data_IF_504174737226
#
_entry.id   IF_504174737226
#
_cell.length_a   1.000
_cell.length_b   1.000
_cell.length_c   1.000
_cell.angle_alpha   90.00
_cell.angle_beta   90.00
_cell.angle_gamma   90.00
#
_symmetry.space_group_name_H-M   'P 1'
#
loop_
_entity.id
_entity.type
_entity.pdbx_description
1 polymer ?
#
# COMPACT_ATOMS: atom_id res chain seq x y z
N UNK A 1 24.78 -2.70 -7.50
CA UNK A 1 24.29 -3.46 -7.74
C UNK A 1 23.92 -2.94 -9.78
N UNK A 2 24.03 -3.53 -10.12
CA UNK A 2 24.29 -3.31 -11.99
C UNK A 2 23.09 -3.40 -12.43
N UNK A 3 22.67 -2.02 -13.07
CA UNK A 3 21.56 -1.05 -13.74
C UNK A 3 20.46 -2.53 -13.97
N UNK A 4 20.48 -3.46 -14.58
CA UNK A 4 20.47 -4.47 -15.82
C UNK A 4 19.29 -5.42 -14.03
N UNK A 5 19.59 -5.62 -13.19
CA UNK A 5 19.13 -6.02 -11.68
C UNK A 5 18.78 -5.64 -11.23
N UNK A 6 18.85 -3.90 -11.72
CA UNK A 6 17.18 -3.12 -10.40
C UNK A 6 16.37 -3.04 -11.27
N UNK A 7 16.47 -2.93 -12.71
CA UNK A 7 15.62 -2.94 -13.34
C UNK A 7 14.33 -4.57 -13.33
N UNK A 8 15.19 -5.35 -12.96
CA UNK A 8 14.73 -6.75 -12.91
C UNK A 8 13.58 -6.66 -11.94
N UNK A 9 13.97 -5.93 -10.93
CA UNK A 9 13.45 -5.82 -9.76
C UNK A 9 12.41 -5.03 -9.75
N UNK A 10 12.27 -4.01 -10.33
CA UNK A 10 11.16 -3.09 -10.84
C UNK A 10 9.87 -3.09 -12.00
N UNK A 11 10.63 -4.20 -12.49
CA UNK A 11 9.33 -4.85 -13.90
C UNK A 11 8.50 -5.23 -12.50
N UNK A 12 8.50 -5.64 -11.54
CA UNK A 12 7.58 -7.03 -10.83
C UNK A 12 6.49 -5.56 -10.30
N UNK A 13 6.66 -4.67 -9.50
CA UNK A 13 5.95 -3.49 -9.10
C UNK A 13 5.14 -2.90 -10.23
N UNK A 14 5.99 -2.60 -11.09
CA UNK A 14 5.68 -1.77 -12.00
C UNK A 14 4.38 -2.68 -12.72
N UNK A 15 4.57 -3.71 -13.16
CA UNK A 15 3.81 -4.23 -14.08
C UNK A 15 2.81 -5.18 -13.19
N UNK A 16 2.62 -5.33 -12.10
CA UNK A 16 1.38 -5.41 -10.90
C UNK A 16 0.39 -4.45 -10.78
N UNK A 17 1.31 -3.29 -10.97
CA UNK A 17 0.75 -2.43 -10.64
C UNK A 17 -0.14 -1.94 -11.96
N UNK A 18 0.41 -1.78 -13.28
CA UNK A 18 -0.47 -1.53 -14.50
C UNK A 18 -1.32 -2.56 -14.79
N UNK A 19 -1.46 -4.13 -14.82
CA UNK A 19 -1.96 -5.18 -14.54
C UNK A 19 -3.25 -4.77 -13.21
N UNK A 20 -2.98 -4.43 -12.24
CA UNK A 20 -3.93 -3.96 -11.52
C UNK A 20 -4.86 -2.92 -11.88
N UNK A 21 -4.51 -1.86 -12.37
CA UNK A 21 -5.72 -0.09 -12.86
C UNK A 21 -6.14 -1.26 -13.91
N UNK A 22 -5.86 -1.88 -15.10
CA UNK A 22 -7.12 -2.65 -16.39
C UNK A 22 -8.05 -4.14 -15.34
N UNK A 23 -7.42 -4.46 -14.23
CA UNK A 23 -8.47 -5.63 -13.37
C UNK A 23 -9.40 -4.71 -12.80
N UNK A 24 -9.30 -3.48 -12.33
CA UNK A 24 -9.90 -2.85 -11.83
C UNK A 24 -11.66 -2.39 -12.80
N UNK A 25 -11.64 -1.91 -14.04
CA UNK A 25 -12.57 -1.79 -14.15
C UNK A 25 -13.79 -3.35 -15.04
N UNK A 26 -12.74 -4.01 -15.31
CA UNK A 26 -12.89 -5.43 -15.73
C UNK A 26 -13.54 -5.96 -14.54
N UNK A 27 -13.19 -5.67 -13.31
CA UNK A 27 -14.16 -6.18 -11.83
C UNK A 27 -15.46 -5.35 -11.80
N UNK A 28 -15.47 -4.19 -11.83
CA UNK A 28 -16.40 -3.43 -12.13
C UNK A 28 -17.72 -3.83 -12.61
N UNK A 29 -17.23 -4.18 -13.90
CA UNK A 29 -18.12 -4.36 -14.71
C UNK A 29 -18.56 -5.82 -15.13
N UNK A 30 -17.90 -6.94 -14.12
CA UNK A 30 -17.69 -8.21 -14.27
C UNK A 30 -18.93 -8.91 -12.85
N UNK A 31 -18.39 -8.09 -11.72
CA UNK A 31 -19.23 -7.87 -10.14
C UNK A 31 -19.89 -6.98 -9.85
N UNK A 32 -20.53 -7.12 -8.75
CA UNK A 32 -21.38 -6.10 -7.99
C UNK A 32 -20.94 -5.51 -7.21
N UNK A 33 -20.62 -4.02 -6.61
CA UNK A 33 -19.98 -3.47 -5.59
C UNK A 33 -19.82 -4.28 -4.12
N UNK A 34 -20.69 -5.05 -3.68
CA UNK A 34 -20.84 -5.49 -2.39
C UNK A 34 -19.94 -6.35 -2.98
N UNK A 35 -19.52 -7.37 -3.88
CA UNK A 35 -18.70 -8.58 -4.18
C UNK A 35 -17.13 -7.75 -4.13
N UNK A 36 -17.23 -6.61 -4.68
CA UNK A 36 -15.71 -6.21 -5.08
C UNK A 36 -15.59 -5.48 -3.43
N UNK A 37 -16.40 -4.91 -2.49
CA UNK A 37 -16.53 -4.13 -1.09
C UNK A 37 -16.00 -5.75 -0.26
N UNK A 38 -16.20 -6.53 -0.49
CA UNK A 38 -16.31 -8.35 0.02
C UNK A 38 -14.67 -8.78 -0.08
N UNK A 39 -14.33 -8.68 -1.54
CA UNK A 39 -12.82 -8.62 -1.97
C UNK A 39 -11.99 -7.46 -1.02
N UNK A 40 -11.81 -6.53 -0.82
CA UNK A 40 -11.38 -5.58 -0.21
C UNK A 40 -11.37 -6.27 1.28
N UNK A 41 -12.45 -6.51 1.44
CA UNK A 41 -12.20 -7.22 3.21
C UNK A 41 -11.18 -8.53 3.39
N UNK A 42 -11.41 -9.10 2.16
CA UNK A 42 -10.50 -10.47 2.17
C UNK A 42 -9.38 -10.17 1.99
N UNK A 43 -8.82 -9.07 1.32
CA UNK A 43 -7.11 -8.62 1.28
C UNK A 43 -6.84 -8.23 2.54
N UNK A 44 -7.64 -7.52 3.33
CA UNK A 44 -7.58 -6.65 4.55
C UNK A 44 -7.16 -7.85 5.48
N UNK A 45 -7.74 -8.85 5.78
CA UNK A 45 -7.89 -9.75 6.42
C UNK A 45 -6.96 -10.70 6.19
N UNK A 46 -6.49 -10.73 5.11
CA UNK A 46 -5.10 -11.78 4.61
C UNK A 46 -3.86 -10.98 4.97
N UNK A 47 -3.93 -9.73 5.02
CA UNK A 47 -2.54 -9.01 5.68
C UNK A 47 -2.93 -8.73 6.83
N UNK A 48 -3.70 -8.80 7.76
CA UNK A 48 -3.92 -8.46 9.06
C UNK A 48 -3.51 -10.09 9.62
N UNK A 49 -3.77 -10.89 8.82
CA UNK A 49 -3.24 -12.79 9.55
C UNK A 49 -1.64 -12.68 9.07
N UNK A 50 -1.34 -12.12 8.07
CA UNK A 50 0.58 -12.17 7.73
C UNK A 50 0.78 -11.54 8.27
N UNK A 51 0.19 -10.46 9.32
CA UNK A 51 1.11 -9.67 9.82
C UNK A 51 1.63 -9.79 11.45
N UNK A 52 0.25 -10.67 12.01
CA UNK A 52 0.26 -11.36 13.14
C UNK A 52 0.98 -12.59 13.21
N UNK A 53 0.76 -13.41 12.52
CA UNK A 53 1.62 -14.84 12.48
C UNK A 53 2.87 -14.70 11.91
N UNK A 54 3.40 -13.61 11.16
CA UNK A 54 4.67 -13.50 10.71
C UNK A 54 5.79 -13.43 11.84
N UNK A 55 5.09 -13.01 13.40
CA UNK A 55 5.79 -12.43 14.29
C UNK A 55 6.88 -11.58 14.12
N UNK A 56 7.36 -11.13 13.31
CA UNK A 56 8.59 -9.91 12.75
C UNK A 56 9.55 -10.50 12.36
N UNK A 57 9.88 -12.03 11.84
CA UNK A 57 10.09 -13.05 11.66
C UNK A 57 10.78 -13.01 10.26
N UNK A 58 9.77 -12.65 9.14
CA UNK A 58 10.18 -12.11 7.98
C UNK A 58 11.20 -10.78 7.83
N UNK A 59 11.15 -10.20 8.43
CA UNK A 59 12.13 -9.22 9.00
C UNK A 59 13.51 -9.84 9.58
N UNK A 60 13.49 -10.71 10.50
CA UNK A 60 14.27 -11.29 11.55
C UNK A 60 15.30 -11.72 10.15
N UNK A 61 14.48 -12.60 9.25
CA UNK A 61 15.18 -13.45 8.31
C UNK A 61 15.97 -12.91 7.20
N UNK A 62 15.72 -11.70 7.12
CA UNK A 62 16.33 -10.69 5.79
C UNK A 62 17.45 -9.81 6.80
N UNK A 63 17.27 -9.81 7.90
CA UNK A 63 18.45 -9.44 8.92
C UNK A 63 19.80 -10.14 9.10
N UNK A 64 19.02 -11.24 8.94
CA UNK A 64 20.61 -12.55 9.78
C UNK A 64 21.10 -13.33 8.35
N UNK A 65 20.36 -12.89 7.59
CA UNK A 65 20.74 -13.86 6.14
C UNK A 65 21.87 -13.88 5.42
N UNK A 66 22.59 -12.85 5.78
CA UNK A 66 23.66 -12.27 5.61
C UNK A 66 24.83 -12.73 6.53
N UNK A 67 24.45 -13.43 8.02
CA UNK A 67 25.25 -13.25 9.09
C UNK A 67 25.23 -15.02 9.57
N UNK A 68 24.69 -15.54 8.80
CA UNK A 68 24.46 -17.20 9.22
C UNK A 68 24.66 -17.95 8.04
N UNK A 69 25.77 -19.09 8.60
CA UNK A 69 26.44 -20.04 7.32
C UNK A 69 25.02 -20.92 7.18
N UNK A 70 24.18 -21.55 8.14
CA UNK A 70 23.23 -22.42 7.77
C UNK A 70 21.78 -21.93 7.89
N UNK A 71 21.72 -21.45 6.05
CA UNK A 71 20.75 -20.32 5.61
C UNK A 71 19.19 -21.34 6.22
N UNK A 72 19.56 -22.94 5.71
CA UNK A 72 18.25 -23.97 5.92
C UNK A 72 17.42 -23.82 7.55
N UNK A 73 18.34 -23.71 8.59
CA UNK A 73 18.35 -23.69 9.87
C UNK A 73 17.14 -22.10 10.02
N UNK A 74 17.98 -21.10 9.59
CA UNK A 74 17.38 -20.12 9.85
C UNK A 74 16.01 -19.78 9.42
N UNK A 75 15.76 -20.14 8.04
CA UNK A 75 14.44 -20.27 7.48
C UNK A 75 13.50 -21.62 8.57
N UNK A 76 14.06 -22.47 9.17
CA UNK A 76 13.01 -23.05 9.64
C UNK A 76 12.56 -22.25 10.84
N UNK A 77 13.41 -22.04 11.73
CA UNK A 77 13.79 -21.10 13.14
C UNK A 77 12.60 -20.06 12.42
N UNK A 78 12.60 -19.37 11.52
CA UNK A 78 11.59 -17.77 11.35
C UNK A 78 10.28 -18.14 10.84
N UNK A 79 10.11 -20.07 10.21
CA UNK A 79 8.58 -20.04 9.42
C UNK A 79 8.07 -20.86 10.63
N UNK A 80 9.02 -21.72 11.62
CA UNK A 80 7.99 -22.80 12.21
C UNK A 80 6.86 -21.74 13.80
N UNK A 81 7.41 -21.08 14.29
CA UNK A 81 6.93 -20.25 15.44
C UNK A 81 5.55 -19.54 14.46
N UNK A 82 5.56 -19.11 13.64
CA UNK A 82 4.70 -18.34 12.83
C UNK A 82 3.71 -19.64 11.90
N UNK A 83 4.06 -20.60 11.70
CA UNK A 83 3.55 -21.51 11.35
C UNK A 83 2.38 -21.93 12.13
N UNK A 84 3.01 -22.33 13.80
CA UNK A 84 2.19 -23.11 14.90
C UNK A 84 1.80 -22.04 15.06
N UNK A 85 1.57 -20.42 15.17
CA UNK A 85 0.59 -19.87 15.77
C UNK A 85 -0.72 -19.77 14.93
N UNK A 86 -0.06 -19.76 13.47
CA UNK A 86 -1.19 -19.82 12.40
C UNK A 86 -2.51 -21.00 12.53
N UNK A 87 -1.46 -22.36 12.48
CA UNK A 87 -2.17 -23.71 12.74
C UNK A 87 -3.40 -23.40 14.16
N UNK A 88 -2.95 -23.04 15.14
CA UNK A 88 -3.20 -22.18 16.58
C UNK A 88 -4.73 -21.42 16.43
N UNK A 89 -4.45 -20.26 15.34
CA UNK A 89 -5.27 -19.25 15.73
C UNK A 89 -6.55 -20.08 14.65
N UNK A 90 -6.33 -20.96 13.25
CA UNK A 90 -6.72 -21.78 12.06
C UNK A 90 -7.79 -22.84 13.35
N UNK A 91 -7.38 -23.05 14.22
CA UNK A 91 -8.16 -24.15 14.76
C UNK A 91 -9.05 -23.52 16.03
N UNK A 92 -8.68 -22.52 16.91
CA UNK A 92 -9.70 -21.72 17.33
C UNK A 92 -10.97 -20.76 16.50
N UNK A 93 -10.15 -20.32 15.06
CA UNK A 93 -11.00 -19.37 14.38
C UNK A 93 -12.17 -21.04 13.56
N UNK A 94 -11.86 -21.94 13.78
CA UNK A 94 -12.99 -23.05 12.78
C UNK A 94 -14.30 -23.08 13.27
N UNK A 95 -14.19 -23.03 15.18
CA UNK A 95 -15.09 -22.92 15.96
C UNK A 95 -16.60 -22.16 15.49
N UNK A 96 -15.90 -20.95 15.24
CA UNK A 96 -16.76 -19.46 14.79
C UNK A 96 -17.03 -19.73 13.18
N UNK A 97 -16.37 -20.54 12.32
CA UNK A 97 -16.47 -20.34 11.08
C UNK A 97 -17.54 -19.33 10.39
N UNK A 98 -19.00 -19.27 10.87
CA UNK A 98 -19.99 -19.30 9.98
C UNK A 98 -20.12 -17.46 10.80
N UNK A 99 -20.03 -17.63 12.12
CA UNK A 99 -19.94 -16.16 12.77
C UNK A 99 -19.16 -14.91 12.11
N UNK A 100 -18.09 -15.44 11.65
CA UNK A 100 -16.63 -14.92 10.92
C UNK A 100 -16.77 -14.79 9.65
N UNK A 101 -17.24 -15.78 9.08
CA UNK A 101 -18.27 -15.42 7.83
C UNK A 101 -19.15 -13.87 7.59
N UNK A 102 -20.41 -14.62 8.73
CA UNK A 102 -21.27 -13.39 8.68
C UNK A 102 -20.38 -12.07 9.50
N UNK A 103 -19.66 -11.69 10.01
CA UNK A 103 -18.46 -10.51 10.64
C UNK A 103 -17.98 -10.37 8.96
N UNK A 104 -17.16 -11.05 8.19
CA UNK A 104 -16.65 -10.22 7.50
C UNK A 104 -16.90 -10.41 6.14
N UNK A 105 -17.94 -10.54 5.65
CA UNK A 105 -18.89 -11.18 4.17
C UNK A 105 -20.45 -10.32 4.65
N UNK A 106 -21.08 -10.29 5.56
CA UNK A 106 -22.20 -10.41 5.38
C UNK A 106 -23.22 -11.70 5.23
N UNK A 107 -22.67 -12.57 4.88
CA UNK A 107 -23.51 -13.68 4.92
C UNK A 107 -23.22 -14.81 5.38
N UNK A 108 -23.92 -15.72 6.24
CA UNK A 108 -23.22 -16.60 7.07
C UNK A 108 -23.24 -18.18 5.85
N UNK A 109 -21.90 -18.08 5.65
CA UNK A 109 -21.49 -19.58 4.68
C UNK A 109 -20.33 -19.82 5.77
N UNK A 110 -19.69 -20.59 6.14
CA UNK A 110 -18.72 -21.06 6.45
C UNK A 110 -17.66 -21.21 5.33
N UNK A 111 -18.15 -21.67 3.87
CA UNK A 111 -17.46 -21.56 2.65
C UNK A 111 -16.10 -20.57 2.52
N UNK A 112 -16.93 -19.69 3.09
CA UNK A 112 -16.39 -18.06 2.69
C UNK A 112 -15.02 -17.94 3.63
N UNK A 113 -15.02 -18.73 4.74
CA UNK A 113 -14.17 -18.59 6.10
C UNK A 113 -12.74 -19.55 5.54
N UNK A 114 -13.29 -20.97 4.85
CA UNK A 114 -12.37 -21.51 4.42
C UNK A 114 -11.51 -21.23 3.51
N UNK A 115 -12.11 -21.03 2.56
CA UNK A 115 -11.22 -20.16 1.51
C UNK A 115 -10.32 -19.24 1.86
N UNK A 116 -10.97 -18.22 2.74
CA UNK A 116 -10.39 -17.06 3.43
C UNK A 116 -9.07 -18.03 4.06
N UNK A 117 -8.94 -18.87 4.74
CA UNK A 117 -8.06 -19.46 5.72
C UNK A 117 -7.14 -19.90 4.94
N UNK A 118 -7.29 -20.50 3.53
CA UNK A 118 -6.33 -20.87 2.51
C UNK A 118 -5.97 -19.88 2.08
N UNK A 119 -6.37 -18.95 1.90
CA UNK A 119 -5.83 -17.93 0.91
C UNK A 119 -4.52 -17.13 2.25
N UNK A 120 -5.37 -17.36 3.34
CA UNK A 120 -4.19 -16.83 4.33
C UNK A 120 -2.93 -17.81 4.53
N UNK A 121 -3.37 -19.54 4.72
CA UNK A 121 -1.77 -20.44 4.89
C UNK A 121 -1.05 -20.26 3.16
N UNK A 122 -1.63 -19.91 2.32
CA UNK A 122 -0.59 -19.72 0.77
C UNK A 122 -0.09 -18.24 1.07
N UNK A 123 -0.60 -17.34 1.02
CA UNK A 123 -0.16 -16.00 1.50
C UNK A 123 1.39 -16.09 2.81
N UNK A 124 1.49 -17.09 3.72
CA UNK A 124 2.01 -16.94 5.17
C UNK A 124 3.42 -17.76 4.37
N UNK A 125 3.02 -18.70 3.95
CA UNK A 125 4.06 -20.02 3.22
C UNK A 125 4.96 -18.98 1.63
N UNK A 126 3.99 -18.36 0.89
CA UNK A 126 4.46 -17.34 0.13
C UNK A 126 5.12 -16.28 0.33
N UNK A 127 5.25 -15.71 1.50
CA UNK A 127 5.88 -14.87 2.10
C UNK A 127 7.24 -14.85 2.42
N UNK A 128 7.55 -16.19 3.20
CA UNK A 128 9.07 -17.05 2.92
C UNK A 128 9.67 -17.32 1.77
N UNK A 129 9.39 -17.93 1.30
CA UNK A 129 9.59 -18.36 0.10
C UNK A 129 9.92 -17.25 -1.06
N UNK A 130 9.06 -15.71 -1.14
CA UNK A 130 9.70 -15.14 -1.50
C UNK A 130 10.56 -14.31 -0.91
N UNK A 131 11.09 -14.16 -0.04
CA UNK A 131 12.40 -13.37 1.07
C UNK A 131 13.18 -14.61 0.34
N UNK A 132 13.56 -15.76 0.04
CA UNK A 132 14.28 -16.36 -0.36
C UNK A 132 14.81 -15.66 -1.56
N UNK A 133 14.03 -15.78 -2.90
CA UNK A 133 14.40 -15.38 -4.00
C UNK A 133 14.79 -14.01 -3.88
N UNK A 134 14.55 -12.58 -3.07
CA UNK A 134 14.62 -11.37 -2.35
C UNK A 134 16.25 -11.54 -2.08
N UNK A 135 16.93 -12.44 -0.97
CA UNK A 135 18.39 -12.93 -1.29
C UNK A 135 19.21 -13.30 -1.86
N UNK A 136 18.48 -14.33 -2.60
CA UNK A 136 19.67 -14.55 -3.61
C UNK A 136 19.50 -13.97 -4.89
N UNK A 137 19.04 -12.26 -4.73
CA UNK A 137 19.03 -11.51 -6.05
C UNK A 137 18.21 -12.02 -7.44
N UNK A 138 17.94 -12.70 -7.40
CA UNK A 138 16.43 -13.81 -8.27
C UNK A 138 15.88 -12.97 -8.77
N UNK A 139 16.18 -11.85 -9.24
CA UNK A 139 14.96 -10.32 -9.76
C UNK A 139 13.96 -10.73 -10.24
N UNK A 140 14.30 -11.56 -11.65
CA UNK A 140 13.38 -11.90 -12.65
C UNK A 140 12.17 -12.91 -12.12
N UNK A 141 12.80 -13.88 -11.22
CA UNK A 141 11.78 -14.95 -10.28
C UNK A 141 10.73 -14.02 -9.75
N UNK A 142 11.48 -13.12 -8.86
CA UNK A 142 10.79 -12.47 -7.68
C UNK A 142 9.65 -11.22 -8.96
N UNK A 143 10.18 -10.82 -9.72
CA UNK A 143 9.20 -9.68 -10.01
C UNK A 143 8.43 -10.94 -11.22
N UNK A 144 8.55 -12.01 -11.88
CA UNK A 144 7.34 -12.47 -12.48
C UNK A 144 6.37 -13.17 -11.45
N UNK A 145 6.79 -13.59 -10.08
CA UNK A 145 5.52 -13.84 -8.89
C UNK A 145 5.01 -12.75 -8.65
N UNK A 146 4.81 -11.85 -9.10
CA UNK A 146 4.11 -10.23 -8.52
C UNK A 146 3.41 -10.14 -10.07
N UNK A 147 3.42 -10.26 -10.84
CA UNK A 147 2.69 -9.90 -12.12
C UNK A 147 2.13 -11.61 -12.69
N UNK A 148 2.19 -12.23 -12.69
CA UNK A 148 1.77 -13.82 -12.64
C UNK A 148 0.20 -13.89 -12.13
N UNK A 149 0.44 -13.65 -10.67
CA UNK A 149 -1.28 -13.45 -9.95
C UNK A 149 -2.25 -12.58 -10.13
N UNK A 150 -1.47 -11.66 -10.85
CA UNK A 150 -2.70 -10.49 -11.73
C UNK A 150 -3.18 -11.32 -13.04
N UNK A 151 -2.04 -11.71 -13.61
CA UNK A 151 -2.72 -12.57 -14.57
C UNK A 151 -3.58 -13.81 -14.31
N UNK A 152 -3.26 -14.30 -13.89
CA UNK A 152 -4.03 -15.12 -13.42
C UNK A 152 -5.83 -15.00 -12.80
N UNK A 153 -5.80 -14.28 -11.76
CA UNK A 153 -6.55 -13.41 -11.22
C UNK A 153 -7.82 -13.05 -12.38
N UNK A 154 -6.93 -11.89 -13.97
CA UNK A 154 -7.71 -11.69 -15.02
C UNK A 154 -7.98 -12.65 -15.83
N UNK A 155 -7.58 -13.74 -15.97
CA UNK A 155 -7.69 -14.75 -16.43
C UNK A 155 -9.36 -15.19 -16.34
N UNK A 156 -9.12 -15.71 -15.00
CA UNK A 156 -9.77 -16.60 -14.01
C UNK A 156 -11.62 -15.88 -14.04
N UNK A 157 -11.33 -14.38 -13.97
CA UNK A 157 -12.26 -13.21 -13.91
C UNK A 157 -13.15 -13.54 -15.49
N UNK A 158 -11.85 -13.34 -16.89
CA UNK A 158 -12.17 -13.56 -17.98
C UNK A 158 -13.18 -15.09 -18.56
N UNK A 159 -12.66 -16.28 -18.14
CA UNK A 159 -13.12 -17.46 -17.95
C UNK A 159 -14.82 -17.11 -17.03
N UNK A 160 -15.03 -16.58 -15.91
CA UNK A 160 -16.08 -16.33 -15.29
C UNK A 160 -16.91 -16.20 -16.23
N UNK A 161 -16.94 -14.15 -16.95
CA UNK A 161 -17.47 -13.46 -18.22
C UNK A 161 -17.83 -14.44 -19.19
N UNK A 162 -16.89 -15.35 -19.84
CA UNK A 162 -17.12 -16.44 -21.07
C UNK A 162 -17.95 -17.51 -20.64
N UNK A 163 -17.83 -18.15 -19.72
CA UNK A 163 -18.53 -19.48 -19.51
C UNK A 163 -20.01 -19.02 -18.77
N UNK A 164 -20.46 -17.61 -18.41
CA UNK A 164 -21.91 -17.61 -17.80
C UNK A 164 -21.56 -18.17 -16.64
N UNK A 165 -20.94 -18.33 -15.63
CA UNK A 165 -20.86 -18.70 -14.26
C UNK A 165 -21.37 -17.36 -13.42
N UNK A 166 -22.45 -17.93 -12.64
CA UNK A 166 -22.70 -16.79 -11.59
C UNK A 166 -22.14 -15.73 -11.23
N UNK A 167 -22.31 -14.54 -11.58
CA UNK A 167 -20.80 -13.63 -10.75
C UNK A 167 -21.22 -12.88 -9.65
N UNK A 168 -21.10 -13.62 -8.98
CA UNK A 168 -21.35 -14.26 -7.09
C UNK A 168 -19.87 -13.76 -6.53
N UNK A 169 -19.76 -13.54 -5.13
CA UNK A 169 -18.58 -12.99 -4.24
C UNK A 169 -18.07 -14.40 -4.20
N UNK A 170 -18.76 -15.56 -3.72
CA UNK A 170 -17.92 -17.13 -4.13
C UNK A 170 -17.17 -17.39 -5.50
N UNK A 171 -17.26 -16.90 -6.58
CA UNK A 171 -16.85 -17.01 -7.95
C UNK A 171 -15.16 -15.93 -8.09
N UNK A 172 -15.71 -15.24 -7.57
CA UNK A 172 -14.39 -13.47 -7.24
C UNK A 172 -13.68 -14.44 -6.29
N UNK A 173 -13.69 -15.13 -5.19
CA UNK A 173 -12.81 -15.35 -4.22
C UNK A 173 -11.92 -16.88 -4.49
N UNK A 174 -12.82 -17.72 -5.08
CA UNK A 174 -12.23 -18.89 -6.55
C UNK A 174 -11.00 -18.32 -6.89
N UNK A 175 -11.38 -17.33 -7.69
CA UNK A 175 -10.34 -16.57 -9.05
C UNK A 175 -8.85 -16.09 -8.05
N UNK A 176 -9.47 -15.37 -6.31
CA UNK A 176 -8.50 -14.51 -5.98
C UNK A 176 -7.92 -16.23 -5.17
N UNK A 177 -8.27 -17.17 -4.76
CA UNK A 177 -7.66 -18.26 -3.99
C UNK A 177 -7.06 -19.02 -5.83
N UNK A 178 -7.43 -19.09 -6.67
CA UNK A 178 -6.40 -19.56 -8.08
C UNK A 178 -5.28 -18.77 -8.26
N UNK A 179 -5.67 -17.67 -8.24
CA UNK A 179 -4.02 -16.15 -8.04
C UNK A 179 -3.13 -16.84 -6.79
N UNK A 180 -3.75 -16.75 -6.09
CA UNK A 180 -2.75 -16.90 -4.37
C UNK A 180 -1.97 -17.92 -4.91
N UNK A 181 -3.06 -19.55 -5.09
CA UNK A 181 -2.41 -20.75 -4.92
C UNK A 181 -1.02 -20.77 -6.11
N UNK A 182 -1.43 -20.24 -7.34
CA UNK A 182 -0.83 -19.86 -8.60
C UNK A 182 1.20 -19.79 -8.17
N UNK A 183 0.79 -18.63 -7.19
CA UNK A 183 1.73 -17.91 -6.50
C UNK A 183 2.70 -18.93 -5.11
N UNK A 184 2.14 -19.25 -4.46
CA UNK A 184 2.48 -20.63 -3.93
C UNK A 184 3.59 -21.59 -4.80
N UNK A 185 2.66 -22.04 -6.08
CA UNK A 185 3.38 -23.17 -6.54
C UNK A 185 4.85 -22.68 -7.20
N UNK A 186 4.90 -21.28 -7.72
CA UNK A 186 5.84 -20.88 -8.70
C UNK A 186 6.59 -20.46 -7.84
N UNK A 187 6.10 -20.08 -6.62
CA UNK A 187 7.83 -19.41 -5.51
C UNK A 187 8.05 -21.17 -4.48
N UNK A 188 6.96 -22.00 -4.34
CA UNK A 188 7.48 -23.49 -3.59
C UNK A 188 8.71 -23.98 -5.25
N UNK A 189 8.40 -23.95 -6.68
CA UNK A 189 9.19 -24.64 -7.54
C UNK A 189 10.58 -24.24 -7.65
N UNK A 190 10.37 -22.83 -7.88
CA UNK A 190 11.70 -21.62 -7.65
C UNK A 190 12.61 -21.98 -6.58
N UNK A 191 12.42 -22.65 -5.16
CA UNK A 191 12.76 -22.83 -4.23
C UNK A 191 12.86 -23.80 -3.67
N UNK A 192 12.54 -25.14 -4.50
CA UNK A 192 12.41 -26.35 -3.55
C UNK A 192 13.24 -26.38 -2.84
N UNK A 193 15.01 -26.75 -3.40
CA UNK A 193 16.02 -26.80 -2.74
C UNK A 193 16.28 -26.52 -1.15
N UNK A 194 16.10 -25.12 -1.11
CA UNK A 194 16.25 -24.28 0.32
C UNK A 194 14.87 -25.01 1.18
N UNK A 195 13.72 -24.90 0.88
CA UNK A 195 12.70 -25.35 1.66
C UNK A 195 13.09 -26.97 2.00
N UNK A 196 13.31 -28.17 1.55
CA UNK A 196 13.50 -29.37 1.50
C UNK A 196 14.71 -29.53 2.35
N UNK A 197 15.89 -28.66 2.31
CA UNK A 197 17.09 -28.44 3.51
C UNK A 197 16.59 -27.85 4.69
N UNK A 198 15.69 -27.02 4.66
CA UNK A 198 14.80 -26.45 5.70
C UNK A 198 14.15 -27.51 6.75
N UNK A 199 13.24 -28.57 6.11
CA UNK A 199 12.75 -29.58 6.71
C UNK A 199 13.66 -30.24 7.37
N UNK A 200 14.38 -30.34 6.62
CA UNK A 200 16.04 -31.83 7.38
C UNK A 200 16.64 -31.07 8.62
N UNK A 201 16.91 -29.58 8.43
CA UNK A 201 17.58 -28.90 9.48
C UNK A 201 17.12 -29.12 10.54
N UNK A 202 17.94 -28.86 11.97
CA UNK A 202 17.57 -29.13 13.22
C UNK A 202 18.06 -27.17 14.10
N UNK A 203 16.81 -26.51 13.91
CA UNK A 203 17.40 -24.82 13.99
C UNK A 203 17.45 -24.78 15.59
N UNK A 204 18.22 -24.80 16.66
CA UNK A 204 18.64 -24.50 17.95
C UNK A 204 17.28 -23.09 18.39
N UNK A 205 16.75 -23.95 19.66
CA UNK A 205 15.75 -23.07 20.31
C UNK A 205 16.26 -21.96 21.24
N UNK A 206 17.35 -21.76 21.74
CA UNK A 206 17.92 -20.42 21.83
C UNK A 206 18.08 -19.26 20.94
N UNK A 207 18.26 -19.92 19.07
CA UNK A 207 18.84 -19.12 18.24
C UNK A 207 17.45 -18.28 17.84
N UNK A 208 16.06 -19.67 17.18
CA UNK A 208 14.91 -19.00 17.58
C UNK A 208 14.47 -17.90 18.61
N UNK A 209 14.57 -17.76 19.58
CA UNK A 209 14.14 -16.91 20.87
C UNK A 209 14.99 -15.82 20.72
N UNK A 210 15.81 -15.51 20.14
CA UNK A 210 16.57 -14.21 19.47
C UNK A 210 16.46 -13.92 18.14
N UNK A 211 15.43 -14.69 17.25
CA UNK A 211 14.89 -13.93 16.12
C UNK A 211 13.59 -13.45 16.97
N UNK A 212 12.90 -14.19 17.58
CA UNK A 212 11.34 -14.00 18.09
C UNK A 212 11.51 -12.21 19.08
N UNK A 213 12.49 -12.29 19.87
CA UNK A 213 12.91 -11.28 20.87
C UNK A 213 13.13 -10.24 19.76
N UNK A 214 13.87 -9.99 18.70
CA UNK A 214 14.31 -9.15 17.58
C UNK A 214 12.62 -8.46 16.61
N UNK A 215 11.98 -9.97 16.40
CA UNK A 215 10.35 -9.71 15.75
C UNK A 215 9.71 -9.06 16.64
N UNK A 216 9.11 -9.46 17.37
CA UNK A 216 8.22 -8.72 18.56
C UNK A 216 8.05 -7.33 18.35
N UNK A 217 8.97 -6.59 18.36
CA UNK A 217 8.68 -5.35 18.58
C UNK A 217 8.38 -4.83 17.54
N UNK A 218 8.36 -5.35 15.95
CA UNK A 218 8.54 -4.50 14.68
C UNK A 218 7.04 -4.90 14.87
N UNK A 219 6.16 -6.71 14.99
CA UNK A 219 4.80 -6.78 14.92
C UNK A 219 4.13 -5.23 15.43
N UNK A 220 4.40 -4.35 16.47
CA UNK A 220 3.37 -3.77 17.39
C UNK A 220 3.47 -2.35 16.30
N UNK A 221 4.69 -2.19 15.71
CA UNK A 221 4.70 -0.98 14.89
C UNK A 221 4.20 -1.25 13.61
N UNK A 222 3.89 -2.65 13.39
CA UNK A 222 3.39 -3.10 12.03
C UNK A 222 2.17 -3.12 12.23
N UNK A 223 1.25 -3.30 13.29
CA UNK A 223 0.04 -3.26 13.31
C UNK A 223 -0.81 -2.06 13.61
N UNK A 224 0.27 -0.92 14.18
CA UNK A 224 -0.29 0.37 14.19
C UNK A 224 0.06 1.25 12.81
N UNK A 225 0.81 0.73 11.96
CA UNK A 225 0.73 1.10 10.51
C UNK A 225 0.00 -0.14 9.33
N UNK A 226 -0.49 -0.74 9.48
CA UNK A 226 -1.33 -1.55 9.26
C UNK A 226 -2.88 -1.50 9.35
N UNK A 227 -3.06 -0.79 11.13
CA UNK A 227 -4.23 0.20 11.32
C UNK A 227 -4.38 0.97 10.61
N UNK A 228 -3.48 2.08 10.52
CA UNK A 228 -3.68 3.46 9.74
C UNK A 228 -4.01 3.11 8.35
N UNK A 229 -3.55 1.75 7.80
CA UNK A 229 -3.97 1.85 6.12
C UNK A 229 -5.44 1.06 6.09
N UNK A 230 -6.06 0.28 7.10
CA UNK A 230 -7.30 -0.73 6.60
C UNK A 230 -8.32 -0.08 7.85
N UNK A 231 -8.14 1.42 8.64
CA UNK A 231 -9.00 2.05 9.37
C UNK A 231 -10.43 2.11 8.23
N UNK A 232 -10.02 2.59 7.07
CA UNK A 232 -11.21 3.12 5.86
C UNK A 232 -12.12 1.77 5.89
N UNK A 233 -11.34 0.30 5.09
CA UNK A 233 -11.62 -0.77 5.21
C UNK A 233 -12.71 -1.12 6.54
N UNK A 234 -12.55 -1.23 7.64
CA UNK A 234 -12.65 -1.62 8.31
C UNK A 234 -14.04 -0.82 9.07
N UNK A 235 -13.59 0.41 9.14
CA UNK A 235 -14.90 1.48 9.84
C UNK A 235 -16.11 1.26 8.19
N UNK A 236 -15.96 1.00 7.57
CA UNK A 236 -17.11 1.00 6.26
C UNK A 236 -17.73 -0.34 6.03
N UNK A 237 -16.68 -1.55 6.44
CA UNK A 237 -17.47 -3.15 6.99
C UNK A 237 -18.17 -2.95 7.38
N UNK A 238 -17.95 -2.22 8.97
CA UNK A 238 -19.18 -1.96 9.84
C UNK A 238 -20.41 -0.77 10.27
N UNK A 239 -19.71 0.40 9.66
CA UNK A 239 -20.80 1.19 9.72
C UNK A 239 -21.74 2.17 8.23
N UNK A 240 -21.34 1.08 7.17
CA UNK A 240 -21.90 1.92 6.22
C UNK A 240 -21.90 0.66 5.12
N UNK A 241 -23.08 0.60 4.26
CA UNK A 241 -23.48 -0.65 3.35
C UNK A 241 -22.16 -1.53 2.75
N UNK A 242 -22.33 -2.68 2.28
CA UNK A 242 -20.69 -3.39 1.54
C UNK A 242 -20.78 -2.69 0.17
N UNK A 243 -21.87 -1.92 -0.59
CA UNK A 243 -21.55 -1.41 -1.63
C UNK A 243 -20.65 0.09 -2.01
N UNK A 244 -20.51 0.94 -0.64
CA UNK A 244 -19.90 2.13 -0.12
C UNK A 244 -18.34 1.27 0.07
N UNK A 245 -17.90 0.18 0.49
CA UNK A 245 -17.20 -0.16 0.70
C UNK A 245 -15.99 -0.49 -0.68
N UNK A 246 -17.15 -1.52 -1.49
CA UNK A 246 -16.78 -1.60 -3.22
C UNK A 246 -16.83 -0.08 -3.87
N UNK A 247 -17.11 0.95 -3.32
CA UNK A 247 -17.12 2.24 -4.05
C UNK A 247 -15.58 2.51 -3.68
N UNK A 248 -15.58 2.17 -2.44
CA UNK A 248 -14.07 2.62 -1.91
C UNK A 248 -12.84 2.25 -2.57
N UNK A 249 -12.99 1.13 -2.75
CA UNK A 249 -12.07 -0.24 -3.49
C UNK A 249 -11.61 0.28 -4.47
N UNK A 250 -12.76 0.14 -5.66
CA UNK A 250 -12.44 1.05 -6.75
C UNK A 250 -11.57 2.24 -6.54
N UNK A 251 -12.22 3.37 -6.02
CA UNK A 251 -11.60 4.48 -5.83
C UNK A 251 -9.53 4.46 -5.29
N UNK A 252 -9.77 3.62 -4.30
CA UNK A 252 -8.46 3.24 -4.04
C UNK A 252 -7.36 2.43 -5.08
N UNK A 253 -7.91 1.89 -5.66
CA UNK A 253 -7.29 0.94 -6.26
C UNK A 253 -6.62 2.12 -7.90
N UNK A 254 -7.57 3.25 -8.33
CA UNK A 254 -6.91 4.43 -9.15
C UNK A 254 -5.90 5.05 -8.08
N UNK A 255 -6.06 4.95 -7.01
CA UNK A 255 -5.08 5.84 -5.95
C UNK A 255 -3.52 5.46 -6.01
N UNK A 256 -3.72 4.10 -6.06
CA UNK A 256 -2.72 3.15 -6.04
C UNK A 256 -1.65 3.55 -6.99
N UNK A 257 -1.88 3.86 -8.33
CA UNK A 257 -1.07 4.39 -9.02
C UNK A 257 -0.59 5.39 -8.66
N UNK A 258 -0.53 6.03 -7.87
CA UNK A 258 0.26 7.49 -7.21
C UNK A 258 0.98 6.33 -6.51
N UNK A 259 0.96 5.45 -5.99
CA UNK A 259 2.16 4.47 -4.89
C UNK A 259 3.44 3.90 -6.03
N UNK A 260 3.10 4.17 -7.18
CA UNK A 260 4.20 3.58 -7.95
C UNK A 260 5.39 4.82 -7.75
N UNK A 261 5.08 5.83 -8.03
CA UNK A 261 5.95 7.25 -7.71
C UNK A 261 6.56 7.23 -6.38
N UNK A 262 5.44 7.03 -5.39
CA UNK A 262 6.17 6.95 -3.89
C UNK A 262 7.64 5.89 -3.77
N UNK A 263 7.12 4.84 -4.63
CA UNK A 263 8.38 3.44 -4.64
C UNK A 263 9.45 3.61 -5.28
N UNK A 264 9.03 4.43 -6.28
CA UNK A 264 10.12 4.67 -7.07
C UNK A 264 11.08 5.80 -6.01
N UNK A 265 10.26 6.45 -5.54
CA UNK A 265 11.00 7.64 -4.89
C UNK A 265 11.72 7.58 -3.86
N UNK A 266 10.87 6.36 -3.13
CA UNK A 266 11.68 6.35 -1.44
C UNK A 266 12.91 5.22 -1.88
N UNK A 267 13.03 4.20 -2.58
CA UNK A 267 14.48 3.35 -3.11
C UNK A 267 15.47 4.22 -3.75
N UNK A 268 15.20 5.44 -3.92
CA UNK A 268 16.17 6.20 -4.51
C UNK A 268 17.08 7.37 -3.36
N UNK A 269 16.17 7.83 -3.11
CA UNK A 269 16.00 9.06 -2.03
C UNK A 269 16.64 9.01 -0.41
N UNK A 270 16.16 8.13 -0.03
CA UNK A 270 17.03 7.66 1.15
C UNK A 270 18.87 7.67 1.07
N UNK A 271 19.01 6.50 0.41
CA UNK A 271 20.34 6.47 0.20
C UNK A 271 21.17 7.74 -0.29
N UNK A 272 20.43 8.39 -1.42
CA UNK A 272 21.11 10.00 -1.86
C UNK A 272 21.05 10.60 -0.76
N UNK A 273 20.43 10.87 0.28
CA UNK A 273 20.56 11.57 1.44
C UNK A 273 21.37 11.36 2.06
N UNK A 274 21.60 10.13 2.47
CA UNK A 274 22.44 9.61 3.22
C UNK A 274 24.48 9.43 2.93
N UNK A 275 24.16 9.61 1.57
CA UNK A 275 25.90 9.77 0.82
C UNK A 275 25.82 11.29 0.58
N UNK A 276 25.18 12.59 0.41
CA UNK A 276 25.22 13.84 0.72
C UNK A 276 25.52 13.99 2.25
N UNK A 277 24.62 13.31 2.95
CA UNK A 277 25.32 13.90 4.39
C UNK A 277 26.48 12.88 4.43
N UNK A 278 27.30 11.59 4.57
CA UNK A 278 28.21 11.33 4.98
C UNK A 278 29.17 12.17 4.12
N UNK A 279 29.17 12.63 2.46
CA UNK A 279 30.54 13.15 1.86
C UNK A 279 30.32 14.68 2.29
N UNK A 280 29.51 15.34 3.49
CA UNK A 280 29.50 16.84 3.74
C UNK A 280 28.85 17.52 2.77
N UNK A 281 27.99 17.48 2.07
CA UNK A 281 27.79 18.12 0.68
C UNK A 281 26.57 19.22 1.63
N UNK A 282 26.34 20.09 0.73
CA UNK A 282 25.40 21.00 1.11
C UNK A 282 23.78 20.17 1.01
N UNK A 283 23.41 20.43 2.25
CA UNK A 283 21.90 20.13 2.74
C UNK A 283 20.82 20.82 2.24
N UNK A 284 20.96 22.27 1.42
CA UNK A 284 20.01 23.09 0.57
C UNK A 284 19.64 22.57 -0.67
N UNK A 285 20.44 20.82 -1.12
CA UNK A 285 20.03 19.88 -1.70
C UNK A 285 18.33 19.57 -1.56
N UNK A 286 18.90 19.38 -0.14
CA UNK A 286 17.56 18.56 0.42
C UNK A 286 15.56 19.28 0.06
N UNK A 287 15.94 20.58 0.26
CA UNK A 287 15.26 21.93 0.39
C UNK A 287 14.61 21.95 -1.19
N UNK A 288 16.07 22.33 -2.16
CA UNK A 288 15.18 22.73 -3.68
C UNK A 288 14.55 20.85 -4.01
N UNK A 289 15.04 19.94 -3.53
CA UNK A 289 14.24 18.36 -4.24
C UNK A 289 13.15 18.65 -3.45
N UNK A 290 12.67 19.00 -2.17
CA UNK A 290 11.06 19.27 -0.93
C UNK A 290 10.36 20.23 -1.95
N UNK A 291 11.05 21.34 -2.87
CA UNK A 291 10.13 22.12 -3.35
C UNK A 291 9.53 21.75 -5.03
N UNK A 292 10.28 20.78 -5.20
CA UNK A 292 10.46 20.20 -6.90
C UNK A 292 9.42 18.96 -6.51
N UNK A 293 9.72 18.13 -5.68
CA UNK A 293 7.95 16.83 -5.74
C UNK A 293 6.87 17.43 -4.59
N UNK A 294 6.90 18.89 -4.02
CA UNK A 294 5.67 19.67 -3.51
C UNK A 294 4.94 20.13 -4.96
N UNK A 295 5.98 20.48 -6.22
CA UNK A 295 5.47 20.98 -7.38
C UNK A 295 4.92 19.97 -8.10
N UNK A 296 5.39 18.83 -8.15
CA UNK A 296 5.06 17.84 -8.78
C UNK A 296 4.21 16.72 -8.24
N UNK A 297 3.64 16.78 -6.96
CA UNK A 297 2.39 16.78 -5.76
C UNK A 297 1.28 17.57 -6.47
N UNK A 298 1.34 18.76 -6.59
CA UNK A 298 1.05 19.78 -6.90
C UNK A 298 0.34 19.47 -8.37
N UNK A 299 1.00 19.59 -9.76
CA UNK A 299 0.97 18.94 -10.89
C UNK A 299 0.24 17.67 -11.20
N UNK A 300 0.39 16.43 -9.85
CA UNK A 300 -0.19 15.13 -10.50
C UNK A 300 -1.89 15.70 -9.68
N UNK A 301 -2.04 16.02 -8.97
CA UNK A 301 -3.48 16.79 -8.24
C UNK A 301 -4.40 17.45 -9.73
N UNK A 302 -3.44 18.46 -9.64
CA UNK A 302 -4.21 19.32 -11.14
C UNK A 302 -4.53 18.36 -12.26
N UNK A 303 -3.64 17.71 -12.54
CA UNK A 303 -3.98 16.74 -13.77
C UNK A 303 -5.03 15.31 -13.46
N UNK A 304 -4.89 15.09 -12.33
CA UNK A 304 -6.14 13.94 -11.57
C UNK A 304 -6.88 14.79 -11.90
N UNK A 305 -7.06 15.86 -11.17
CA UNK A 305 -8.23 16.82 -10.97
C UNK A 305 -9.14 16.94 -12.10
N UNK A 306 -8.39 17.44 -13.31
CA UNK A 306 -8.94 17.84 -14.63
C UNK A 306 -9.59 16.26 -15.58
N UNK A 307 -8.75 15.68 -14.91
CA UNK A 307 -8.78 14.73 -15.78
C UNK A 307 -10.08 13.54 -15.61
N UNK A 308 -10.54 12.98 -13.97
CA UNK A 308 -10.84 12.41 -13.15
C UNK A 308 -12.24 11.76 -13.67
N UNK A 309 -13.01 12.53 -14.61
CA UNK A 309 -14.04 12.85 -15.51
C UNK A 309 -13.77 11.19 -16.53
N UNK A 310 -12.59 11.09 -16.69
CA UNK A 310 -12.27 9.73 -17.70
C UNK A 310 -13.03 8.28 -17.10
N UNK A 311 -12.94 8.00 -15.93
CA UNK A 311 -13.28 7.18 -14.69
C UNK A 311 -15.06 6.89 -15.42
N UNK A 312 -15.54 7.70 -16.14
CA UNK A 312 -16.82 7.38 -16.39
C UNK A 312 -17.11 6.85 -17.61
N UNK A 313 -16.16 6.92 -18.63
CA UNK A 313 -15.87 6.10 -19.24
C UNK A 313 -15.27 4.70 -19.49
N UNK A 314 -14.66 4.46 -17.76
CA UNK A 314 -13.93 3.42 -17.47
C UNK A 314 -14.94 2.45 -16.78
N UNK A 315 -15.97 3.03 -16.10
CA UNK A 315 -16.39 2.24 -14.79
C UNK A 315 -18.53 2.46 -15.21
N UNK A 316 -18.55 1.16 -14.56
CA UNK A 316 -20.28 1.41 -14.94
C UNK A 316 -21.40 2.76 -14.16
N UNK A 317 -22.19 2.79 -14.66
CA UNK A 317 -22.79 3.90 -13.94
C UNK A 317 -23.13 4.20 -12.66
N UNK A 318 -22.80 2.95 -12.06
CA UNK A 318 -22.79 3.24 -10.01
C UNK A 318 -21.55 3.61 -9.55
N UNK A 319 -20.05 3.71 -10.25
CA UNK A 319 -19.42 4.11 -9.88
C UNK A 319 -19.09 5.53 -10.22
N UNK A 320 -20.53 6.67 -10.36
CA UNK A 320 -20.30 7.79 -10.61
C UNK A 320 -19.73 8.90 -10.01
N UNK A 321 -19.57 8.31 -8.68
CA UNK A 321 -19.39 9.04 -7.64
C UNK A 321 -17.51 8.82 -7.58
N UNK A 322 -16.86 7.88 -8.40
CA UNK A 322 -15.46 7.73 -8.19
C UNK A 322 -14.44 8.65 -8.74
N UNK A 323 -14.75 9.82 -9.66
CA UNK A 323 -14.36 11.12 -10.21
C UNK A 323 -14.20 12.16 -8.98
N UNK A 324 -14.75 12.04 -7.85
CA UNK A 324 -15.08 12.94 -7.02
C UNK A 324 -14.24 12.44 -5.74
N UNK A 325 -14.40 11.36 -5.52
CA UNK A 325 -13.45 10.57 -4.49
C UNK A 325 -12.10 10.58 -4.74
N UNK A 326 -11.31 9.80 -6.01
CA UNK A 326 -10.18 9.47 -6.72
C UNK A 326 -9.00 10.76 -5.98
N UNK A 327 -9.74 12.15 -5.75
CA UNK A 327 -8.50 13.22 -5.69
C UNK A 327 -8.14 13.33 -3.86
N UNK A 328 -9.46 12.66 -3.13
CA UNK A 328 -8.95 13.06 -1.65
C UNK A 328 -8.06 11.18 -1.70
N UNK A 329 -8.74 10.33 -2.16
CA UNK A 329 -8.08 9.07 -2.42
C UNK A 329 -6.21 8.71 -2.82
N UNK A 330 -6.01 9.95 -3.55
CA UNK A 330 -4.59 10.31 -3.91
C UNK A 330 -3.46 10.61 -2.78
N UNK A 331 -4.18 11.77 -1.96
CA UNK A 331 -3.47 12.36 -0.97
C UNK A 331 -2.72 11.59 -0.29
N UNK A 332 -2.97 10.55 0.50
CA UNK A 332 -2.04 9.17 1.32
C UNK A 332 -0.67 9.24 0.68
N UNK A 333 -0.53 8.20 -0.52
CA UNK A 333 0.33 8.17 -1.31
C UNK A 333 1.46 9.28 -1.90
N UNK A 334 0.59 10.48 -1.67
CA UNK A 334 1.26 11.84 -2.20
C UNK A 334 2.24 12.31 -0.90
N UNK A 335 1.20 12.40 0.40
CA UNK A 335 1.38 13.05 1.43
C UNK A 335 3.13 11.82 1.82
N UNK A 336 2.77 11.17 1.61
CA UNK A 336 3.50 9.52 2.09
C UNK A 336 5.08 10.25 1.63
N UNK A 337 4.95 10.15 0.15
CA UNK A 337 6.05 10.62 -0.84
C UNK A 337 6.83 12.09 -0.20
N UNK A 338 6.02 13.10 -0.21
CA UNK A 338 6.24 14.32 0.57
C UNK A 338 6.99 14.23 1.81
N UNK A 339 6.57 13.48 2.68
CA UNK A 339 7.17 13.11 3.96
C UNK A 339 8.30 12.22 3.88
N UNK A 340 8.79 11.78 3.12
CA UNK A 340 10.13 11.16 2.86
C UNK A 340 11.26 12.41 2.41
N UNK A 341 10.87 13.17 1.89
CA UNK A 341 12.03 14.25 1.52
C UNK A 341 11.95 15.09 2.87
N UNK A 342 11.27 15.44 3.99
CA UNK A 342 11.02 15.98 4.77
C UNK A 342 11.39 15.56 6.18
N UNK A 343 11.17 14.10 6.16
CA UNK A 343 11.84 13.06 7.26
C UNK A 343 13.11 12.99 7.57
N UNK A 344 14.06 13.17 6.58
CA UNK A 344 15.14 13.19 6.89
C UNK A 344 16.60 12.74 7.94
N UNK A 345 15.63 14.40 8.60
CA UNK A 345 16.67 14.22 9.96
C UNK A 345 16.50 13.11 11.09
N UNK A 346 15.18 12.25 11.12
CA UNK A 346 14.56 11.32 11.58
C UNK A 346 15.76 9.83 11.63
N UNK A 347 15.87 9.56 10.36
CA UNK A 347 17.00 8.33 9.43
C UNK A 347 18.40 9.43 9.59
N UNK A 348 19.00 10.12 9.70
CA UNK A 348 20.40 10.64 9.96
C UNK A 348 20.82 10.84 11.39
N UNK A 349 19.47 10.86 12.07
CA UNK A 349 19.67 10.85 13.78
C UNK A 349 19.33 9.75 14.47
N UNK A 350 19.41 8.52 13.17
CA UNK A 350 19.15 7.32 14.05
C UNK A 350 17.97 7.28 15.15
N UNK A 351 16.85 8.29 15.50
CA UNK A 351 16.03 8.54 16.20
C UNK A 351 14.59 7.41 15.78
N UNK A 352 14.39 6.24 14.65
CA UNK A 352 13.85 5.48 14.31
C UNK A 352 12.56 5.81 14.65
N UNK A 353 12.20 5.19 16.68
CA UNK A 353 11.40 5.04 17.59
C UNK A 353 10.32 6.06 17.16
N UNK A 354 10.56 7.08 16.80
CA UNK A 354 9.71 9.02 16.72
C UNK A 354 8.78 8.32 15.89
N UNK A 355 9.25 7.25 14.88
CA UNK A 355 7.93 7.22 13.37
C UNK A 355 6.40 6.48 14.18
N UNK A 356 7.51 5.88 15.35
CA UNK A 356 5.79 4.31 15.74
C UNK A 356 5.00 5.61 16.34
N UNK A 357 5.64 6.92 17.08
CA UNK A 357 4.16 7.56 18.04
C UNK A 357 3.95 8.28 16.59
N UNK A 358 4.49 8.93 15.35
CA UNK A 358 3.81 9.62 14.54
C UNK A 358 2.70 9.04 14.04
N UNK A 359 3.21 7.75 13.50
CA UNK A 359 2.17 6.66 12.84
C UNK A 359 0.92 6.49 13.88
N UNK A 360 0.86 6.39 15.06
CA UNK A 360 0.11 6.46 16.31
C UNK A 360 -1.04 7.20 16.13
N UNK A 361 -0.18 8.30 15.98
CA UNK A 361 -1.44 9.87 16.03
C UNK A 361 -2.09 9.87 14.45
N UNK A 362 -1.37 9.54 13.52
CA UNK A 362 -1.84 9.41 12.54
C UNK A 362 -3.38 8.52 12.43
N UNK A 363 -3.05 7.23 12.93
CA UNK A 363 -4.02 6.48 12.78
C UNK A 363 -5.00 6.37 13.89
N UNK A 364 -4.77 7.12 15.01
CA UNK A 364 -5.75 7.71 16.03
C UNK A 364 -6.48 8.47 15.03
N UNK A 365 -6.33 9.75 14.30
CA UNK A 365 -6.66 10.61 13.48
C UNK A 365 -7.53 9.98 12.33
N UNK A 366 -6.92 8.68 11.88
CA UNK A 366 -7.99 8.53 11.17
C UNK A 366 -9.39 7.93 11.76
N UNK A 367 -8.74 6.90 12.63
CA UNK A 367 -10.03 6.37 13.61
C UNK A 367 -11.00 7.24 14.10
N UNK A 368 -10.70 8.65 14.72
CA UNK A 368 -11.54 9.52 15.12
C UNK A 368 -12.13 9.64 14.23
N UNK A 369 -11.52 10.14 12.79
CA UNK A 369 -12.72 10.89 11.76
C UNK A 369 -13.54 9.46 10.89
N UNK A 370 -13.06 8.20 11.23
CA UNK A 370 -13.56 7.58 10.28
C UNK A 370 -14.72 7.36 10.77
N UNK A 371 -15.21 6.90 12.41
CA UNK A 371 -15.97 6.50 13.10
C UNK A 371 -17.28 7.96 12.94
N UNK A 372 -16.71 8.94 12.86
CA UNK A 372 -18.21 10.33 12.85
C UNK A 372 -18.19 10.41 11.54
N UNK A 373 -17.59 10.27 10.42
CA UNK A 373 -17.85 10.50 8.99
C UNK A 373 -18.15 9.45 8.28
N UNK A 374 -17.96 8.23 8.47
CA UNK A 374 -17.70 6.71 7.39
C UNK A 374 -19.76 6.86 7.46
N UNK A 375 -20.08 6.69 9.05
CA UNK A 375 -21.99 6.64 8.99
C UNK A 375 -22.83 7.76 8.54
N UNK A 376 -21.90 8.80 8.26
CA UNK A 376 -22.84 9.70 7.71
C UNK A 376 -22.62 9.99 5.98
N UNK A 377 -21.47 9.55 6.01
CA UNK A 377 -20.79 10.14 3.98
C UNK A 377 -20.26 8.89 3.26
N UNK A 378 -20.40 7.42 3.97
CA UNK A 378 -19.57 6.25 3.33
C UNK A 378 -18.38 6.37 2.98
N UNK A 379 -18.41 6.06 1.70
CA UNK A 379 -17.06 6.39 1.06
C UNK A 379 -16.63 7.47 1.13
N UNK A 380 -16.93 8.77 1.35
CA UNK A 380 -16.52 10.30 1.02
C UNK A 380 -16.43 10.23 2.43
N UNK A 381 -16.96 9.39 3.75
CA UNK A 381 -16.04 10.26 4.67
C UNK A 381 -14.76 9.38 5.10
N UNK A 382 -14.79 7.96 4.52
CA UNK A 382 -14.04 7.25 4.45
C UNK A 382 -12.60 7.47 3.54
N UNK A 383 -12.78 8.36 2.91
CA UNK A 383 -11.31 8.96 1.45
C UNK A 383 -10.99 10.26 2.41
N UNK A 384 -12.21 11.04 3.33
CA UNK A 384 -11.61 11.99 3.92
C UNK A 384 -10.34 12.05 4.87
N UNK A 385 -11.44 11.41 5.77
CA UNK A 385 -10.51 10.91 7.01
C UNK A 385 -9.05 10.17 6.93
N UNK A 386 -8.71 9.74 6.16
CA UNK A 386 -7.83 8.87 5.85
C UNK A 386 -6.99 9.68 4.53
N UNK A 387 -7.26 11.07 4.06
CA UNK A 387 -6.23 12.03 3.53
C UNK A 387 -5.82 12.94 4.44
N UNK A 388 -6.95 13.05 5.32
CA UNK A 388 -6.46 14.02 6.81
C UNK A 388 -5.19 13.65 7.88
N UNK A 389 -5.81 12.56 7.88
CA UNK A 389 -4.34 11.39 8.80
C UNK A 389 -3.09 11.57 8.13
N UNK A 390 -2.79 11.25 6.85
CA UNK A 390 -2.07 11.73 6.32
C UNK A 390 -1.26 12.82 6.26
N UNK A 391 -2.14 13.86 6.00
CA UNK A 391 -1.64 15.42 6.28
C UNK A 391 -1.03 15.20 7.46
N UNK A 392 -1.80 14.84 9.02
CA UNK A 392 -0.98 15.00 10.10
C UNK A 392 0.21 13.96 10.08
N UNK A 393 0.40 12.66 9.37
CA UNK A 393 1.32 12.09 9.31
C UNK A 393 2.51 12.99 8.67
N UNK A 394 2.15 13.57 7.51
CA UNK A 394 3.39 14.08 7.02
C UNK A 394 3.78 15.33 7.61
N UNK A 395 2.83 16.19 8.17
CA UNK A 395 3.19 16.89 9.17
C UNK A 395 3.85 17.16 10.61
N UNK A 396 3.58 16.20 11.42
CA UNK A 396 4.39 15.38 12.25
C UNK A 396 5.70 15.29 12.38
N UNK A 397 5.62 13.88 10.91
CA UNK A 397 7.06 13.18 9.86
C UNK A 397 7.94 14.95 9.72
N UNK A 398 7.92 15.94 9.47
CA UNK A 398 8.24 17.16 9.19
C UNK A 398 9.01 18.08 10.13
N UNK A 399 7.52 18.20 11.42
CA UNK A 399 8.13 19.14 12.61
C UNK A 399 8.95 18.19 13.33
N UNK A 400 8.92 17.01 13.64
CA UNK A 400 9.67 16.51 14.62
C UNK A 400 11.11 15.80 13.76
N UNK A 401 11.03 15.61 12.26
CA UNK A 401 12.43 16.08 11.80
C UNK A 401 13.43 17.33 12.09
N UNK A 402 12.82 18.40 11.88
CA UNK A 402 13.07 19.86 12.17
C UNK A 402 12.96 20.06 13.59
N UNK A 403 12.98 19.47 14.78
CA UNK A 403 13.02 20.12 15.75
C UNK A 403 14.28 18.99 15.77
N UNK A 404 14.67 17.78 15.67
CA UNK A 404 15.79 17.02 16.14
C UNK A 404 16.91 16.92 15.30
N UNK A 405 16.62 17.53 13.79
CA UNK A 405 18.03 17.42 13.18
C UNK A 405 18.40 19.18 12.71
N UNK A 406 17.50 19.63 11.60
CA UNK A 406 17.75 21.17 11.44
C UNK A 406 16.23 22.03 10.87
N UNK A 407 16.54 22.69 11.36
CA UNK A 407 14.89 23.50 10.45
C UNK A 407 14.66 23.75 9.66
N UNK A 408 13.90 24.01 8.65
CA UNK A 408 12.95 23.97 7.29
C UNK A 408 12.20 24.69 6.83
N UNK A 409 12.33 25.25 5.72
CA UNK A 409 11.52 26.15 5.34
C UNK A 409 10.48 25.68 4.84
N UNK A 410 9.20 25.36 5.86
CA UNK A 410 8.08 24.48 5.51
C UNK A 410 6.57 25.54 5.17
N UNK A 411 6.70 26.52 5.46
CA UNK A 411 5.27 27.74 5.43
C UNK A 411 4.67 27.32 3.83
N UNK A 412 5.54 27.71 3.26
CA UNK A 412 5.05 27.19 1.69
C UNK A 412 4.45 25.55 1.53
N UNK A 413 5.29 24.66 1.91
CA UNK A 413 4.78 23.50 1.74
C UNK A 413 3.55 23.48 2.26
N UNK A 414 3.36 23.88 3.49
CA UNK A 414 1.82 23.85 4.68
C UNK A 414 0.95 24.46 4.09
N UNK A 415 1.32 25.74 3.33
CA UNK A 415 0.30 26.53 2.72
C UNK A 415 -0.36 25.07 1.22
N UNK A 416 0.19 24.54 0.42
CA UNK A 416 -0.15 24.19 -0.41
C UNK A 416 -0.50 23.04 -0.37
N UNK A 417 -0.03 22.45 0.93
CA UNK A 417 -0.87 20.72 1.34
C UNK A 417 -2.22 20.96 2.18
N UNK A 418 -2.51 22.06 2.91
CA UNK A 418 -3.81 22.67 3.18
C UNK A 418 -4.54 23.30 2.39
N UNK A 419 -3.88 23.20 0.88
CA UNK A 419 -4.87 23.87 0.14
C UNK A 419 -4.80 23.17 -0.49
N UNK A 420 -4.25 21.96 -1.06
CA UNK A 420 -4.71 20.85 -1.75
C UNK A 420 -5.84 20.26 -1.22
N UNK A 421 -5.60 19.50 0.23
CA UNK A 421 -6.46 19.34 0.71
C UNK A 421 -8.15 19.47 0.65
N UNK A 422 -7.84 21.22 0.75
CA UNK A 422 -9.26 21.42 1.05
C UNK A 422 -9.70 21.94 -0.21
N UNK A 423 -8.94 22.36 -1.38
CA UNK A 423 -9.52 21.05 -3.00
C UNK A 423 -10.65 20.17 -2.99
N UNK A 424 -9.68 19.03 -2.64
CA UNK A 424 -10.07 17.77 -2.89
C UNK A 424 -11.67 17.58 -1.94
N UNK A 425 -11.74 17.84 -1.06
CA UNK A 425 -12.74 17.79 -0.13
C UNK A 425 -14.17 18.77 -1.01
N UNK A 426 -13.74 20.30 -1.41
CA UNK A 426 -14.54 21.08 -2.05
C UNK A 426 -14.80 20.23 -3.37
N UNK A 427 -14.03 19.84 -4.17
CA UNK A 427 -14.31 19.03 -5.31
C UNK A 427 -15.56 18.03 -4.79
N UNK A 428 -14.99 17.07 -3.70
CA UNK A 428 -16.06 16.11 -3.56
C UNK A 428 -17.46 16.37 -3.05
N UNK A 429 -17.47 18.15 -2.61
CA UNK A 429 -18.31 18.86 -2.44
C UNK A 429 -19.37 19.10 -3.34
N UNK A 430 -18.48 19.50 -4.27
CA UNK A 430 -18.82 19.82 -5.32
C UNK A 430 -19.47 18.48 -6.27
N UNK A 431 -20.01 17.66 -5.75
CA UNK A 431 -20.80 16.49 -6.89
C UNK A 431 -22.16 17.15 -7.11
N UNK A 432 -22.59 17.60 -6.50
CA UNK A 432 -24.02 18.31 -6.57
C UNK A 432 -24.11 18.99 -7.84
N UNK A 433 -22.97 19.58 -8.34
CA UNK A 433 -22.95 21.02 -9.45
C UNK A 433 -22.50 20.26 -10.67
N UNK A 434 -22.12 19.62 -11.05
CA UNK A 434 -21.86 18.59 -12.17
C UNK A 434 -20.34 18.75 -12.07
N UNK A 435 -20.16 18.27 -13.41
CA UNK A 435 -18.52 17.97 -13.59
C UNK A 435 -17.22 19.00 -14.31
N UNK A 436 -18.59 20.22 -14.72
CA UNK A 436 -17.72 21.27 -15.28
C UNK A 436 -17.11 22.38 -14.27
N UNK A 437 -17.73 22.08 -13.26
CA UNK A 437 -17.56 23.06 -11.49
C UNK A 437 -16.46 22.20 -10.78
N UNK A 438 -16.01 21.11 -10.74
CA UNK A 438 -15.07 21.14 -10.21
C UNK A 438 -13.64 20.58 -11.11
N UNK A 439 -13.81 20.41 -12.54
CA UNK A 439 -12.72 20.74 -13.42
C UNK A 439 -12.51 22.05 -13.65
N UNK A 440 -13.16 23.22 -13.59
CA UNK A 440 -12.72 24.77 -13.49
C UNK A 440 -11.76 25.06 -12.22
N UNK A 441 -12.37 24.61 -11.23
CA UNK A 441 -11.26 24.63 -10.06
C UNK A 441 -9.82 24.36 -10.36
N UNK A 442 -9.58 22.84 -10.75
CA UNK A 442 -8.50 22.07 -10.99
C UNK A 442 -7.72 23.18 -12.10
N UNK A 443 -8.93 23.69 -13.43
CA UNK A 443 -8.23 24.61 -14.45
C UNK A 443 -7.83 25.21 -13.91
N UNK A 444 -8.17 26.17 -12.84
CA UNK A 444 -8.16 28.00 -12.25
C UNK A 444 -6.20 26.95 -11.18
N UNK A 445 -6.44 25.74 -10.73
CA UNK A 445 -5.13 25.81 -9.53
C UNK A 445 -3.93 25.67 -10.57
N UNK A 446 -3.66 24.80 -11.59
CA UNK A 446 -3.24 24.63 -12.72
C UNK A 446 -1.68 26.06 -12.50
N UNK A 447 -2.77 27.06 -13.32
CA UNK A 447 -1.92 28.75 -13.48
C UNK A 447 -1.64 28.65 -12.15
N UNK A 448 -1.64 28.81 -10.56
CA UNK A 448 -1.54 29.38 -9.79
C UNK A 448 0.12 28.66 -9.25
N UNK A 449 -0.02 27.01 -9.52
CA UNK A 449 1.08 26.28 -9.53
C UNK A 449 2.25 26.71 -10.40
N UNK A 450 2.02 27.32 -11.38
CA UNK A 450 2.84 27.49 -12.46
C UNK A 450 3.20 28.83 -12.36
N UNK A 451 2.77 29.67 -11.59
CA UNK A 451 3.12 31.14 -11.06
C UNK A 451 4.06 30.55 -9.90
N UNK A 452 3.55 30.08 -9.03
CA UNK A 452 4.31 30.35 -7.60
C UNK A 452 5.61 29.23 -7.44
N UNK A 453 5.46 28.27 -8.80
CA UNK A 453 6.80 27.23 -8.83
C UNK A 453 7.71 27.46 -10.17
N UNK A 454 7.64 28.82 -10.85
CA UNK A 454 7.98 29.20 -12.13
C UNK A 454 9.82 28.83 -12.01
N UNK A 455 10.25 29.15 -10.88
CA UNK A 455 11.37 29.25 -10.81
C UNK A 455 12.22 27.81 -10.64
N UNK A 456 11.40 26.98 -9.68
CA UNK A 456 11.92 25.97 -9.29
C UNK A 456 11.58 24.88 -10.77
N UNK A 457 10.58 25.19 -11.68
CA UNK A 457 10.41 24.20 -12.93
C UNK A 457 11.73 24.63 -14.20
N UNK A 458 12.36 25.83 -13.59
CA UNK A 458 13.24 26.38 -14.60
C UNK A 458 14.48 25.73 -14.37
N UNK A 459 14.77 26.26 -12.55
CA UNK A 459 16.17 25.08 -12.20
C UNK A 459 15.96 23.51 -12.90
N UNK A 460 14.44 22.90 -12.82
CA UNK A 460 14.45 21.56 -13.18
C UNK A 460 14.80 20.93 -14.39
N UNK A 461 14.37 22.41 -15.44
CA UNK A 461 14.50 22.08 -16.61
C UNK A 461 15.88 22.05 -17.41
N UNK A 462 16.85 23.05 -16.17
CA UNK A 462 18.48 23.30 -16.88
C UNK A 462 19.20 21.83 -16.77
N UNK A 463 18.65 21.54 -15.36
CA UNK A 463 19.29 20.20 -14.66
C UNK A 463 18.94 19.02 -15.33
N UNK A 464 18.00 18.97 -16.11
CA UNK A 464 17.97 17.75 -17.06
C UNK A 464 19.03 17.88 -18.41
N UNK A 465 18.68 19.32 -18.91
CA UNK A 465 19.35 19.66 -20.26
C UNK A 465 21.13 19.36 -19.69
N UNK A 466 21.75 19.72 -18.63
CA UNK A 466 22.85 19.52 -18.44
C UNK A 466 23.45 17.96 -18.20
N UNK A 467 22.17 17.37 -17.65
CA UNK A 467 22.61 15.71 -17.65
C UNK A 467 22.33 14.76 -18.95
N UNK A 468 22.00 15.59 -20.28
CA UNK A 468 22.14 15.15 -21.70
C UNK A 468 23.29 15.19 -22.47
N UNK A 469 24.02 16.33 -21.64
CA UNK A 469 25.56 16.68 -22.10
C UNK A 469 26.70 15.70 -21.31
#
# INVERSE_FOLDING_TARGET
MNLRKILAFALGPVGAAALGLVTVPVLAWAFSMEDIGRLNVLNVTVSLALLICMLGLDQAYVRHYYETEDKPALLKACLWPGLILLLILAICCAVFAEDISLLMYGEDAGTYFWITLYCVITAFISRFLSLILRMQERGLAYSMSQIIPKLVMLSAVGIIIFTGIAREFLALQLAFLASTSTVLIVYAWNTRKEWQSAFRSKPDSDYTKQLLSFGAPLVFSGVIYWGLMATSTVTLRFYAPLSELGLYSVTASFAAAASIFQSVFSVIWAPTVYKWHAEGADMGKVHAVSKQVLMAVCVICALCGIFSWLTDYLLPEGYSSVKYLILCALIPPLMYTLSEVTCVGIGITKRTGLTIWITLVAFLVNVLLSIKLVPMFGAAGAVVSNATAYVVFFMMRTEVSSLIWRSFPRAKIYFFVTLLLSLTIVTLLSSEYGTYTYVAIWLCFLPLVGIFFRKDAYELLNAVKFSRR
#
